data_IF_077647151304
#
_entry.id   IF_077647151304
#
_cell.length_a   1.000
_cell.length_b   1.000
_cell.length_c   1.000
_cell.angle_alpha   90.00
_cell.angle_beta   90.00
_cell.angle_gamma   90.00
#
_symmetry.space_group_name_H-M   'P 1'
#
loop_
_entity.id
_entity.type
_entity.pdbx_description
1 polymer ?
#
# COMPACT_ATOMS: atom_id res chain seq x y z
N UNK A 1 -9.76 15.73 0.85
CA UNK A 1 -10.72 15.34 0.09
C UNK A 1 -10.67 14.04 -0.05
N UNK A 2 -9.28 13.43 0.64
CA UNK A 2 -9.82 11.65 0.32
C UNK A 2 -10.47 10.83 1.23
N UNK A 3 -10.87 11.85 2.68
CA UNK A 3 -11.95 11.16 3.89
C UNK A 3 -12.75 11.10 3.44
N UNK A 4 -13.94 11.36 2.78
CA UNK A 4 -14.97 10.64 2.54
C UNK A 4 -15.07 9.78 1.74
N UNK A 5 -13.55 9.18 1.20
CA UNK A 5 -13.92 7.70 0.43
C UNK A 5 -13.06 6.72 1.05
N UNK A 6 -12.48 7.13 1.99
CA UNK A 6 -12.01 6.30 3.21
C UNK A 6 -12.96 5.51 4.73
N UNK A 7 -14.03 6.44 4.45
CA UNK A 7 -14.98 6.43 5.31
C UNK A 7 -15.61 4.73 5.76
N UNK A 8 -15.74 4.25 6.96
CA UNK A 8 -15.77 3.01 7.03
C UNK A 8 -15.45 1.85 6.60
N UNK A 9 -14.03 2.04 5.68
CA UNK A 9 -13.41 1.03 5.14
C UNK A 9 -13.06 0.59 6.35
N UNK A 10 -13.31 -0.92 5.82
CA UNK A 10 -12.27 -1.85 7.12
C UNK A 10 -10.95 -2.69 6.32
N UNK A 11 -10.47 -2.59 5.17
CA UNK A 11 -9.04 -2.44 4.76
C UNK A 11 -9.00 -1.69 3.33
N UNK A 12 -7.61 -2.08 2.73
CA UNK A 12 -7.39 -1.46 1.67
C UNK A 12 -6.53 -2.35 0.83
N UNK A 13 -6.04 -1.64 -0.29
CA UNK A 13 -5.12 -2.39 -1.51
C UNK A 13 -4.60 -0.98 -1.66
N UNK A 14 -3.19 -0.91 -1.78
CA UNK A 14 -2.90 0.36 -2.15
C UNK A 14 -1.55 -0.72 -3.52
N UNK A 15 -2.07 -0.13 -4.75
CA UNK A 15 -1.47 -0.37 -6.11
C UNK A 15 -0.51 0.08 -6.50
N UNK A 16 0.67 -0.42 -6.82
CA UNK A 16 1.43 0.42 -7.68
C UNK A 16 1.94 -0.06 -9.28
N UNK A 17 2.63 0.54 -10.12
CA UNK A 17 3.04 -0.20 -11.44
C UNK A 17 4.43 -0.65 -11.51
N UNK A 18 4.60 -2.15 -11.56
CA UNK A 18 5.97 -2.93 -11.50
C UNK A 18 6.93 -2.05 -12.69
N UNK A 19 6.41 -1.60 -13.93
CA UNK A 19 7.01 -0.67 -14.67
C UNK A 19 7.90 0.66 -14.38
N UNK A 20 7.18 1.09 -13.39
CA UNK A 20 7.23 2.93 -12.88
C UNK A 20 7.32 3.17 -11.32
N UNK A 21 8.96 2.88 -11.19
CA UNK A 21 9.47 3.20 -10.08
C UNK A 21 8.68 4.48 -9.13
N UNK A 22 8.74 5.03 -9.85
CA UNK A 22 8.29 6.40 -9.19
C UNK A 22 6.78 6.33 -8.51
N UNK A 23 5.73 5.48 -9.30
CA UNK A 23 4.96 4.77 -8.32
C UNK A 23 5.07 4.23 -7.10
N UNK A 24 5.97 3.22 -6.99
CA UNK A 24 6.22 2.50 -5.52
C UNK A 24 6.69 3.56 -4.53
N UNK A 25 7.63 5.02 -4.93
CA UNK A 25 6.98 6.18 -4.02
C UNK A 25 6.31 6.75 -3.04
N UNK A 26 5.25 6.49 -4.36
CA UNK A 26 4.40 6.80 -3.63
C UNK A 26 3.28 6.12 -2.61
N UNK A 27 3.36 4.83 -2.63
CA UNK A 27 2.96 3.71 -1.89
C UNK A 27 3.11 4.49 -0.32
N UNK A 28 4.07 4.80 0.43
CA UNK A 28 4.15 5.52 1.28
C UNK A 28 3.51 6.55 2.35
N UNK A 29 3.09 7.35 0.39
CA UNK A 29 2.36 9.09 0.83
C UNK A 29 0.59 8.27 1.32
N UNK A 30 0.26 7.35 -0.07
CA UNK A 30 -1.03 6.76 0.24
C UNK A 30 -1.05 6.02 1.66
N UNK A 31 -0.18 4.92 2.15
CA UNK A 31 -0.39 4.43 3.57
C UNK A 31 -0.56 5.51 4.82
N UNK A 32 0.21 6.60 4.50
CA UNK A 32 0.48 7.39 5.82
C UNK A 32 -1.29 8.11 5.58
N UNK A 33 -1.45 8.76 4.60
CA UNK A 33 -2.82 9.44 4.00
C UNK A 33 -4.05 8.10 4.86
N UNK A 34 -4.25 7.17 4.32
CA UNK A 34 -4.89 6.11 4.64
C UNK A 34 -5.14 6.41 6.02
N UNK A 35 -4.07 5.86 6.86
CA UNK A 35 -3.47 5.27 8.47
C UNK A 35 -3.86 6.52 9.28
N UNK A 36 -4.05 7.82 8.66
CA UNK A 36 -4.16 9.42 9.40
C UNK A 36 -5.71 9.28 9.33
N UNK A 37 -6.23 8.16 8.62
CA UNK A 37 -7.83 9.42 7.74
C UNK A 37 -8.93 7.99 8.66
N UNK A 38 -8.73 6.83 9.01
CA UNK A 38 -9.48 5.24 8.82
C UNK A 38 -8.87 4.86 10.03
N UNK A 39 -9.22 4.06 10.67
CA UNK A 39 -9.01 3.24 11.68
C UNK A 39 -9.84 1.69 11.41
N UNK A 40 -9.75 0.42 12.25
CA UNK A 40 -10.59 -0.27 12.36
C UNK A 40 -11.84 -0.09 13.97
N UNK A 41 -12.61 -0.05 13.60
CA UNK A 41 -13.05 -0.29 15.03
C UNK A 41 -13.24 -1.33 16.16
N UNK A 42 -13.00 -0.36 17.48
CA UNK A 42 -12.51 -0.75 18.69
C UNK A 42 -13.03 -2.31 18.50
N UNK A 43 -14.33 -2.47 18.52
CA UNK A 43 -14.98 -3.96 18.95
C UNK A 43 -13.80 -5.23 17.57
N UNK A 44 -13.20 -4.81 17.03
CA UNK A 44 -12.00 -5.22 15.86
C UNK A 44 -11.32 -5.24 16.36
N UNK A 45 -10.79 -4.78 17.38
CA UNK A 45 -9.12 -4.45 17.86
C UNK A 45 -8.44 -3.35 17.83
N UNK A 46 -9.43 -2.38 17.14
CA UNK A 46 -8.45 -0.68 16.94
C UNK A 46 -7.80 -0.84 15.69
N UNK A 47 -6.84 0.57 15.86
CA UNK A 47 -5.43 0.30 15.22
C UNK A 47 -5.92 0.84 13.70
N UNK A 48 -4.74 0.67 13.10
CA UNK A 48 -4.76 1.17 11.59
C UNK A 48 -5.70 -0.34 10.88
N UNK A 49 -6.56 0.06 9.70
CA UNK A 49 -6.82 -1.00 8.53
C UNK A 49 -5.97 -1.71 7.99
N UNK A 50 -6.28 -3.36 7.64
CA UNK A 50 -4.80 -4.26 7.44
C UNK A 50 -4.84 -3.42 5.81
N UNK A 51 -4.13 -3.43 5.33
CA UNK A 51 -3.11 -3.15 3.51
C UNK A 51 -2.56 -4.08 2.91
N UNK A 52 -3.11 -4.23 1.89
CA UNK A 52 -1.92 -5.12 0.98
C UNK A 52 -1.67 -4.58 0.25
N UNK A 53 -0.34 -4.44 -0.24
CA UNK A 53 0.50 -3.55 -1.33
C UNK A 53 0.34 -5.19 -2.92
N UNK A 54 -0.27 -4.38 -3.84
CA UNK A 54 -0.05 -4.88 -5.45
C UNK A 54 0.61 -4.38 -6.00
N UNK A 55 1.78 -5.43 -6.37
CA UNK A 55 2.48 -4.98 -7.67
C UNK A 55 1.78 -5.26 -8.77
N UNK A 56 1.03 -4.35 -9.31
CA UNK A 56 0.65 -4.48 -10.79
C UNK A 56 1.05 -4.60 -12.12
N UNK A 57 0.66 -5.06 -13.03
CA UNK A 57 1.50 -5.24 -14.43
C UNK A 57 2.59 -5.82 -14.50
N UNK A 58 2.67 -6.90 -13.88
CA UNK A 58 3.51 -8.29 -13.48
C UNK A 58 3.50 -8.85 -15.24
N UNK A 59 2.67 -8.72 -16.23
CA UNK A 59 2.96 -9.49 -17.16
C UNK A 59 3.99 -8.56 -18.27
N UNK A 60 4.07 -7.15 -17.89
CA UNK A 60 5.02 -6.29 -18.35
C UNK A 60 6.66 -6.64 -17.85
N UNK A 61 7.25 -6.82 -18.93
CA UNK A 61 8.86 -6.89 -18.81
C UNK A 61 9.28 -5.70 -17.94
N UNK A 62 9.38 -5.93 -16.27
CA UNK A 62 9.76 -5.09 -15.89
C UNK A 62 11.31 -5.05 -14.92
N UNK A 63 11.95 -6.13 -15.57
CA UNK A 63 13.54 -6.64 -15.17
C UNK A 63 14.26 -5.49 -15.75
N UNK A 64 15.20 -4.68 -14.62
CA UNK A 64 15.25 -3.97 -14.47
C UNK A 64 16.02 -3.58 -13.41
N UNK A 65 17.51 -2.45 -13.20
CA UNK A 65 17.83 -2.15 -11.91
C UNK A 65 17.08 -1.71 -11.18
N UNK A 66 16.01 -1.28 -11.11
CA UNK A 66 14.65 -0.75 -10.13
C UNK A 66 13.53 -2.28 -9.50
N UNK A 67 13.82 -3.45 -10.00
CA UNK A 67 12.88 -4.60 -9.89
C UNK A 67 13.08 -4.45 -8.12
N UNK A 68 12.69 -4.46 -7.34
CA UNK A 68 12.10 -4.94 -6.27
C UNK A 68 12.67 -6.75 -6.00
N UNK A 69 13.39 -7.53 -5.09
CA UNK A 69 13.36 -8.51 -4.55
C UNK A 69 11.86 -8.90 -3.84
N UNK A 70 11.33 -9.83 -3.31
CA UNK A 70 9.93 -10.41 -2.76
C UNK A 70 10.96 -10.50 -1.17
N UNK A 71 12.17 -10.06 -0.83
CA UNK A 71 12.55 -9.80 0.58
C UNK A 71 12.51 -7.86 0.72
N UNK A 72 13.13 -7.70 -0.20
CA UNK A 72 12.64 -5.71 -0.46
C UNK A 72 11.16 -5.45 0.02
N UNK A 73 10.18 -6.38 -1.00
CA UNK A 73 9.08 -5.64 -0.67
C UNK A 73 8.79 -6.22 0.48
N UNK A 74 8.93 -7.87 1.35
CA UNK A 74 8.43 -7.68 2.52
C UNK A 74 8.79 -7.06 3.21
N UNK A 75 10.37 -6.75 3.63
CA UNK A 75 10.93 -5.59 4.41
C UNK A 75 10.46 -4.44 4.58
N UNK A 76 10.21 -3.93 3.65
CA UNK A 76 9.42 -2.59 2.80
C UNK A 76 7.68 -2.61 3.86
N UNK A 77 6.68 -3.45 3.79
CA UNK A 77 6.04 -4.10 4.23
C UNK A 77 5.68 -4.04 5.70
N UNK A 78 6.57 -4.52 6.23
CA UNK A 78 7.08 -4.59 7.87
C UNK A 78 7.20 -3.28 8.78
N UNK A 79 7.94 -2.41 7.72
CA UNK A 79 8.32 -1.15 8.60
C UNK A 79 6.97 -0.05 7.79
N UNK A 80 6.05 -0.08 6.57
CA UNK A 80 5.03 0.68 6.60
C UNK A 80 3.96 0.37 6.58
#
# INVERSE_FOLDING_TARGET
MTRFYYKEAVGALIVYDVTRSYTFEGVSKWKSDLDQKVTLPEAWGGGPIPVVLLANKCDLNHEGPNTKSDAEISQYCEEN
#
